data_IF_247476162575
#
_entry.id   IF_247476162575
#
_cell.length_a   1.000
_cell.length_b   1.000
_cell.length_c   1.000
_cell.angle_alpha   90.00
_cell.angle_beta   90.00
_cell.angle_gamma   90.00
#
_symmetry.space_group_name_H-M   'P 1'
#
loop_
_entity.id
_entity.type
_entity.pdbx_description
1 polymer ?
#
# COMPACT_ATOMS: atom_id res chain seq x y z
N UNK A 1 -40.27 56.18 -5.71
CA UNK A 1 -40.47 54.83 -6.05
C UNK A 1 -38.92 54.03 -6.03
N UNK A 2 -38.35 53.41 -5.12
CA UNK A 2 -36.76 52.75 -5.18
C UNK A 2 -38.09 51.36 -4.69
N UNK A 3 -36.95 50.73 -5.95
CA UNK A 3 -37.15 49.13 -6.42
C UNK A 3 -36.03 48.34 -5.75
N UNK A 4 -36.46 47.68 -4.61
CA UNK A 4 -35.15 47.05 -3.87
C UNK A 4 -34.89 45.50 -4.95
N UNK A 5 -33.91 45.22 -5.03
CA UNK A 5 -33.38 44.32 -5.84
C UNK A 5 -32.98 43.22 -4.55
N UNK A 6 -33.64 42.45 -4.37
CA UNK A 6 -33.17 41.21 -3.25
C UNK A 6 -32.62 40.11 -4.21
N UNK A 7 -30.96 39.91 -4.07
CA UNK A 7 -30.31 39.00 -4.71
C UNK A 7 -30.04 37.59 -3.71
N UNK A 8 -31.39 36.45 -4.47
CA UNK A 8 -30.90 35.21 -3.47
C UNK A 8 -29.57 34.91 -4.18
N UNK A 9 -28.72 34.65 -2.78
CA UNK A 9 -27.65 33.77 -3.31
C UNK A 9 -27.92 32.31 -2.81
N UNK A 10 -28.09 31.84 -3.93
CA UNK A 10 -28.48 29.95 -3.87
C UNK A 10 -26.94 29.52 -3.78
N UNK A 11 -26.60 29.29 -2.32
CA UNK A 11 -25.39 28.83 -1.75
C UNK A 11 -25.34 27.36 -2.29
N UNK A 12 -24.97 27.03 -3.40
CA UNK A 12 -24.76 25.24 -3.89
C UNK A 12 -23.36 24.50 -2.70
N UNK A 13 -24.05 23.99 -1.73
CA UNK A 13 -23.81 23.00 -0.76
C UNK A 13 -23.22 22.11 -1.64
N UNK A 14 -21.86 22.06 -2.15
CA UNK A 14 -21.82 20.69 -2.49
C UNK A 14 -21.32 19.56 -1.40
N UNK A 15 -22.42 18.74 -1.50
CA UNK A 15 -22.48 17.73 -1.11
C UNK A 15 -21.04 16.88 -1.40
N UNK A 16 -19.73 16.44 -0.78
CA UNK A 16 -18.96 16.11 -1.18
C UNK A 16 -18.77 14.58 -0.36
N UNK A 17 -19.90 13.30 -1.36
CA UNK A 17 -20.15 12.31 -1.09
C UNK A 17 -18.99 11.39 -0.31
N UNK A 18 -19.28 10.99 0.66
CA UNK A 18 -19.13 9.88 1.24
C UNK A 18 -18.30 9.13 0.26
N UNK A 19 -16.83 8.39 0.30
CA UNK A 19 -16.70 7.07 -0.19
C UNK A 19 -17.35 6.16 0.05
N UNK A 20 -17.83 5.57 -1.40
CA UNK A 20 -18.48 4.83 -1.50
C UNK A 20 -18.10 3.52 -1.45
N UNK A 21 -18.41 3.21 -0.14
CA UNK A 21 -18.02 1.87 0.37
C UNK A 21 -18.91 1.16 0.08
N UNK A 22 -18.86 0.06 -0.97
CA UNK A 22 -19.56 -0.77 -1.21
C UNK A 22 -20.10 -1.70 0.13
N UNK A 23 -21.60 -1.41 0.11
CA UNK A 23 -22.35 -1.84 1.69
C UNK A 23 -22.30 -3.33 1.26
N UNK A 24 -21.03 -4.16 1.57
CA UNK A 24 -21.05 -5.23 1.40
C UNK A 24 -19.70 -6.19 1.59
N UNK A 25 -18.49 -5.17 1.36
CA UNK A 25 -17.12 -5.76 1.30
C UNK A 25 -16.59 -6.01 3.16
N UNK A 26 -15.99 -7.10 3.36
CA UNK A 26 -15.62 -7.35 5.12
C UNK A 26 -14.32 -6.74 4.85
N UNK A 27 -14.18 -5.87 5.59
CA UNK A 27 -12.44 -5.17 5.87
C UNK A 27 -11.75 -6.43 6.97
N UNK A 28 -10.95 -6.93 6.14
CA UNK A 28 -10.33 -8.02 7.63
C UNK A 28 -9.13 -8.40 7.15
N UNK A 29 -8.48 -9.08 7.12
CA UNK A 29 -7.24 -9.65 6.73
C UNK A 29 -7.19 -9.44 4.75
N UNK A 30 -5.98 -8.97 4.89
CA UNK A 30 -6.09 -8.71 3.31
C UNK A 30 -5.99 -10.14 3.01
N UNK A 31 -6.67 -10.62 1.35
CA UNK A 31 -6.88 -11.66 0.72
C UNK A 31 -5.33 -12.21 0.61
N UNK A 32 -5.25 -13.67 1.02
CA UNK A 32 -4.04 -14.54 0.32
C UNK A 32 -4.02 -14.58 -1.09
N UNK A 33 -4.54 -14.35 -1.73
CA UNK A 33 -5.08 -14.08 -3.33
C UNK A 33 -4.64 -13.09 -3.94
N UNK A 34 -4.71 -11.77 -3.31
CA UNK A 34 -4.26 -10.69 -3.41
C UNK A 34 -3.55 -10.67 -4.71
N UNK A 35 -2.22 -11.18 -4.48
CA UNK A 35 -0.99 -10.62 -5.63
C UNK A 35 -1.45 -11.89 -6.98
N UNK A 36 -2.05 -12.96 -6.53
CA UNK A 36 -2.57 -13.20 -7.92
C UNK A 36 -3.42 -12.99 -8.56
N UNK A 37 -4.71 -12.19 -8.01
CA UNK A 37 -5.43 -11.42 -8.64
C UNK A 37 -4.85 -10.29 -8.95
N UNK A 38 -3.95 -9.45 -8.44
CA UNK A 38 -3.34 -8.11 -9.76
C UNK A 38 -2.13 -9.15 -10.30
N UNK A 39 -2.01 -10.34 -11.22
CA UNK A 39 -0.68 -10.51 -11.86
C UNK A 39 0.18 -10.47 -11.41
N UNK A 40 0.73 -10.59 -9.87
CA UNK A 40 1.70 -11.13 -9.51
C UNK A 40 2.93 -9.90 -9.87
N UNK A 41 3.20 -8.58 -9.09
CA UNK A 41 3.72 -7.46 -9.28
C UNK A 41 5.65 -7.64 -9.86
N UNK A 42 5.91 -8.74 -8.67
CA UNK A 42 7.19 -9.17 -9.11
C UNK A 42 7.85 -8.02 -8.65
N UNK A 43 7.70 -7.19 -7.19
CA UNK A 43 8.39 -6.39 -7.17
C UNK A 43 9.50 -6.47 -6.79
N UNK A 44 9.93 -8.10 -6.14
CA UNK A 44 10.50 -9.24 -5.80
C UNK A 44 11.04 -10.05 -6.29
N UNK A 45 12.09 -10.37 -7.29
CA UNK A 45 12.32 -11.04 -7.74
C UNK A 45 12.06 -12.69 -7.18
N UNK A 46 11.51 -14.24 -7.86
CA UNK A 46 11.75 -15.28 -7.15
C UNK A 46 13.32 -15.44 -6.94
N UNK A 47 14.24 -15.63 -7.60
CA UNK A 47 15.45 -15.83 -7.12
C UNK A 47 16.08 -15.30 -5.87
N UNK A 48 15.49 -13.71 -5.62
CA UNK A 48 15.94 -12.89 -4.55
C UNK A 48 15.11 -13.29 -3.01
N UNK A 49 13.98 -13.51 -3.35
CA UNK A 49 12.96 -14.16 -2.06
C UNK A 49 13.02 -15.71 -2.12
N UNK A 50 13.53 -16.30 -2.95
CA UNK A 50 14.51 -17.78 -2.54
C UNK A 50 15.71 -17.62 -1.42
N UNK A 51 16.90 -16.74 -2.03
CA UNK A 51 18.16 -16.60 -0.92
C UNK A 51 17.40 -15.76 0.34
N UNK A 52 16.70 -15.17 0.32
CA UNK A 52 16.04 -14.34 1.58
C UNK A 52 14.75 -15.06 2.54
N UNK A 53 14.78 -16.33 1.74
CA UNK A 53 13.67 -16.75 2.47
C UNK A 53 13.89 -17.94 4.14
N UNK A 54 15.11 -17.76 4.15
CA UNK A 54 15.68 -18.55 5.77
C UNK A 54 16.07 -17.95 6.80
N UNK A 55 15.36 -16.39 6.46
CA UNK A 55 15.34 -15.50 7.66
C UNK A 55 14.52 -15.53 8.86
N UNK A 56 15.05 -15.34 10.09
CA UNK A 56 13.77 -15.67 11.20
C UNK A 56 13.04 -14.85 11.42
N UNK A 57 13.25 -13.95 11.04
CA UNK A 57 12.34 -12.61 11.58
C UNK A 57 11.84 -11.65 9.91
N UNK A 58 10.96 -11.45 10.04
CA UNK A 58 10.23 -10.16 8.63
C UNK A 58 11.53 -8.98 8.45
N UNK A 59 12.11 -8.41 9.46
CA UNK A 59 12.93 -7.64 9.17
C UNK A 59 14.41 -7.92 8.88
N UNK A 60 14.88 -9.39 9.32
CA UNK A 60 16.19 -9.79 8.80
C UNK A 60 15.81 -10.45 7.20
N UNK A 61 14.71 -10.82 7.06
CA UNK A 61 14.29 -11.12 5.28
C UNK A 61 13.85 -9.80 4.65
N UNK A 62 13.53 -8.70 5.16
CA UNK A 62 13.42 -7.62 4.15
C UNK A 62 14.64 -6.71 4.34
N UNK A 63 15.71 -6.47 4.95
CA UNK A 63 17.01 -6.24 5.18
C UNK A 63 17.44 -6.96 4.11
N UNK A 64 17.54 -8.31 4.05
CA UNK A 64 18.61 -9.43 2.97
C UNK A 64 17.84 -8.88 1.69
N UNK A 65 16.32 -8.80 1.25
CA UNK A 65 15.98 -8.22 -0.25
C UNK A 65 16.19 -6.74 -0.28
N UNK A 66 16.16 -6.14 0.51
CA UNK A 66 17.38 -4.69 0.03
C UNK A 66 18.64 -4.86 0.06
N UNK A 67 19.53 -5.70 0.73
CA UNK A 67 20.70 -6.33 0.15
C UNK A 67 20.85 -6.49 -1.13
N UNK A 68 19.69 -7.92 -1.24
CA UNK A 68 20.30 -8.54 -2.89
C UNK A 68 20.22 -7.55 -3.76
N UNK A 69 18.62 -6.69 -4.00
CA UNK A 69 18.29 -6.15 -4.36
C UNK A 69 19.40 -4.39 -5.15
N UNK A 70 20.50 -4.37 -3.90
CA UNK A 70 21.41 -3.52 -4.01
C UNK A 70 20.73 -1.96 -3.65
N UNK A 71 19.62 -2.43 -2.71
CA UNK A 71 18.89 -0.87 -2.20
C UNK A 71 19.43 -0.44 -0.91
N UNK A 72 20.42 -1.11 -0.36
CA UNK A 72 21.00 -0.55 0.78
C UNK A 72 22.83 -0.72 0.42
N UNK A 73 22.99 0.44 1.25
CA UNK A 73 24.53 0.87 1.66
C UNK A 73 25.01 0.96 2.69
N UNK A 74 25.93 0.35 3.25
CA UNK A 74 26.64 0.39 4.59
C UNK A 74 25.81 0.11 5.42
N UNK A 75 24.71 -0.99 5.51
CA UNK A 75 23.61 -0.90 6.44
C UNK A 75 22.46 0.49 6.37
N UNK A 76 22.46 1.45 5.56
CA UNK A 76 20.93 2.30 5.38
C UNK A 76 20.84 1.65 3.96
N UNK A 77 19.25 2.27 4.05
CA UNK A 77 18.67 2.27 3.02
C UNK A 77 19.50 3.46 1.99
N UNK A 78 19.48 3.07 0.56
CA UNK A 78 19.63 3.81 -0.45
C UNK A 78 18.40 4.09 -1.25
N UNK A 79 17.80 5.15 -0.57
CA UNK A 79 16.51 5.44 -1.75
C UNK A 79 16.45 5.84 -2.83
N UNK A 80 17.50 6.45 -3.43
CA UNK A 80 18.22 6.88 -4.72
C UNK A 80 17.97 5.45 -5.79
N UNK A 81 18.65 4.66 -5.36
CA UNK A 81 18.30 3.70 -6.09
C UNK A 81 17.14 2.74 -5.83
N UNK A 82 16.35 2.61 -4.91
CA UNK A 82 14.75 2.34 -4.72
C UNK A 82 14.08 3.30 -5.69
N UNK A 83 14.39 4.49 -5.41
CA UNK A 83 13.88 4.96 -6.81
C UNK A 83 14.32 5.24 -8.07
N UNK A 84 15.47 5.16 -8.70
CA UNK A 84 16.03 4.70 -9.88
C UNK A 84 15.43 2.77 -10.45
N UNK A 85 15.48 2.09 -9.52
CA UNK A 85 14.48 0.21 -9.80
C UNK A 85 13.42 0.89 -10.35
N UNK A 86 12.54 1.59 -9.36
CA UNK A 86 10.66 2.08 -9.78
C UNK A 86 10.47 2.79 -11.15
N UNK A 87 11.49 3.92 -11.36
CA UNK A 87 11.27 4.20 -12.51
C UNK A 87 11.42 3.18 -14.14
N UNK A 88 12.71 2.42 -13.67
CA UNK A 88 12.70 1.53 -14.83
C UNK A 88 11.57 0.65 -15.02
N UNK A 89 11.38 0.06 -13.62
CA UNK A 89 9.67 -0.80 -13.72
C UNK A 89 8.79 -0.05 -13.86
N UNK A 90 8.55 1.17 -14.31
CA UNK A 90 7.33 1.98 -14.75
C UNK A 90 7.49 1.98 -16.37
N UNK A 91 8.91 1.72 -16.87
CA UNK A 91 8.85 1.73 -18.30
C UNK A 91 8.64 0.88 -18.46
N UNK A 92 9.12 -0.40 -17.92
CA UNK A 92 8.91 -1.82 -18.24
C UNK A 92 7.67 -2.36 -17.96
N UNK A 93 6.59 -1.69 -17.42
CA UNK A 93 5.34 -1.90 -17.06
C UNK A 93 4.48 -0.91 -16.43
N UNK A 94 3.89 -0.65 -17.81
CA UNK A 94 3.21 0.83 -17.87
C UNK A 94 2.07 0.77 -17.05
N UNK A 95 1.80 -0.23 -16.97
CA UNK A 95 0.23 -0.89 -16.32
C UNK A 95 0.14 0.05 -15.17
N UNK A 96 1.56 -0.54 -13.98
CA UNK A 96 1.64 -0.33 -13.02
C UNK A 96 2.33 1.51 -12.68
N UNK A 97 1.65 2.05 -13.45
CA UNK A 97 3.04 3.50 -13.52
C UNK A 97 2.11 4.53 -12.23
N UNK A 98 0.71 3.88 -12.09
CA UNK A 98 -0.10 4.91 -10.54
C UNK A 98 0.62 4.53 -9.49
N UNK A 99 0.32 2.93 -9.25
CA UNK A 99 1.40 2.59 -7.83
C UNK A 99 2.79 2.89 -7.91
N UNK A 100 3.98 3.31 -9.05
CA UNK A 100 4.58 3.87 -9.15
C UNK A 100 5.01 4.83 -8.90
N UNK A 101 4.41 6.25 -9.23
CA UNK A 101 3.95 7.05 -8.84
C UNK A 101 3.83 7.39 -7.34
N UNK A 102 3.10 6.53 -6.75
CA UNK A 102 2.54 6.18 -5.17
C UNK A 102 3.59 5.60 -4.29
N UNK A 103 4.55 4.83 -4.82
CA UNK A 103 6.17 4.38 -4.05
C UNK A 103 6.82 5.63 -3.97
N UNK A 104 6.87 6.34 -5.36
CA UNK A 104 7.86 7.71 -5.16
C UNK A 104 7.92 8.57 -4.42
N UNK A 105 6.41 9.23 -4.29
CA UNK A 105 6.34 10.42 -3.51
C UNK A 105 5.79 9.92 -2.09
N UNK A 106 5.35 8.74 -1.81
CA UNK A 106 4.76 8.29 -0.21
C UNK A 106 6.00 7.72 0.42
N UNK A 107 6.35 6.43 -0.16
CA UNK A 107 7.13 5.63 0.30
C UNK A 107 8.71 6.14 0.40
N UNK A 108 8.77 6.46 0.04
CA UNK A 108 10.21 7.11 -0.61
C UNK A 108 10.75 8.53 0.07
N UNK A 109 10.04 8.86 1.30
CA UNK A 109 9.87 10.01 2.21
C UNK A 109 10.99 9.97 2.95
N UNK A 110 12.15 11.37 3.22
CA UNK A 110 13.12 11.64 4.68
C UNK A 110 12.10 10.22 5.60
N UNK A 111 11.25 10.39 6.18
CA UNK A 111 10.18 10.41 7.14
C UNK A 111 9.37 9.27 6.70
N UNK A 112 9.72 8.24 6.62
CA UNK A 112 8.67 7.33 6.92
C UNK A 112 7.97 6.68 7.66
N UNK A 113 6.36 7.00 8.51
CA UNK A 113 5.61 6.03 9.17
C UNK A 113 6.02 4.75 8.83
N UNK A 114 6.08 4.49 10.31
CA UNK A 114 5.78 2.77 10.59
C UNK A 114 4.81 2.27 9.73
N UNK A 115 4.58 1.23 9.18
CA UNK A 115 3.82 0.79 7.68
C UNK A 115 3.15 -0.23 8.45
N UNK A 116 3.43 -0.80 9.80
CA UNK A 116 3.09 -2.03 10.50
C UNK A 116 3.49 -2.23 11.98
N UNK A 117 3.43 -3.22 12.23
CA UNK A 117 3.87 -3.42 13.80
C UNK A 117 5.74 -2.57 13.50
N UNK A 118 5.45 -1.94 14.79
CA UNK A 118 6.95 -0.76 15.03
C UNK A 118 7.82 -1.80 15.16
N UNK A 119 8.91 -2.21 14.07
CA UNK A 119 10.16 -2.97 13.87
C UNK A 119 11.44 -2.15 14.08
N UNK A 120 11.37 -1.01 14.27
CA UNK A 120 12.25 -0.02 13.99
C UNK A 120 13.81 -0.30 12.44
N UNK A 121 12.89 -1.12 11.63
CA UNK A 121 12.76 -1.76 10.75
C UNK A 121 12.71 -0.90 9.25
N UNK A 122 13.69 0.18 8.48
CA UNK A 122 13.18 0.51 7.64
C UNK A 122 12.92 0.21 6.72
N UNK A 123 13.91 -1.33 5.74
CA UNK A 123 13.29 -2.01 4.94
C UNK A 123 11.99 -2.79 4.83
N UNK A 124 11.40 -3.07 6.26
CA UNK A 124 9.63 -3.40 6.31
C UNK A 124 9.43 -2.51 6.06
N UNK A 125 9.38 -1.46 6.37
CA UNK A 125 8.79 -0.03 6.35
C UNK A 125 8.27 -0.12 5.24
N UNK A 126 9.38 -0.01 4.31
CA UNK A 126 9.38 0.47 2.47
C UNK A 126 8.91 -0.35 1.70
N UNK A 127 8.91 -1.85 2.40
CA UNK A 127 8.31 -2.56 1.73
C UNK A 127 7.04 -2.87 1.46
N UNK A 128 6.33 -2.66 3.30
CA UNK A 128 5.06 -3.00 3.39
C UNK A 128 4.73 -1.60 2.84
N UNK A 129 5.10 -0.42 2.63
CA UNK A 129 4.25 0.30 1.81
C UNK A 129 4.15 0.50 0.43
N UNK A 130 5.29 -0.16 -0.18
CA UNK A 130 5.14 -0.32 -1.37
C UNK A 130 4.38 -1.49 -1.94
N UNK A 131 3.78 -2.53 -0.96
CA UNK A 131 2.84 -3.36 -1.23
C UNK A 131 1.59 -2.38 -1.60
N UNK A 132 1.49 -1.75 -0.35
CA UNK A 132 0.38 -1.68 -0.18
C UNK A 132 -0.03 -0.20 -1.26
N UNK A 133 0.68 -0.17 -1.87
CA UNK A 133 0.66 1.06 -2.99
C UNK A 133 0.06 0.02 -4.37
N UNK A 134 0.62 -1.02 -4.57
CA UNK A 134 0.34 -1.65 -5.70
C UNK A 134 -0.90 -1.90 -5.55
N UNK A 135 -1.09 -2.28 -4.28
CA UNK A 135 -2.70 -3.18 -4.18
C UNK A 135 -3.62 -1.61 -4.42
N UNK A 136 -3.53 -0.56 -3.73
CA UNK A 136 -4.13 0.12 -3.72
C UNK A 136 -4.41 1.31 -4.88
N UNK A 137 -3.19 1.47 -5.59
CA UNK A 137 -3.08 2.03 -6.63
C UNK A 137 -2.86 1.29 -8.35
N UNK A 138 -3.28 0.04 -7.94
CA UNK A 138 -3.08 -1.01 -9.31
C UNK A 138 -4.22 -0.47 -10.61
N UNK A 139 -3.83 -0.54 -11.56
CA UNK A 139 -4.63 -0.28 -13.18
C UNK A 139 -5.88 -1.07 -13.22
N UNK A 140 -6.98 -0.88 -13.31
CA UNK A 140 -8.19 -2.10 -13.93
C UNK A 140 -7.19 -3.06 -14.77
N UNK A 141 -6.70 -2.75 -15.72
CA UNK A 141 -6.06 -3.70 -16.83
C UNK A 141 -5.35 -4.93 -15.97
N UNK A 142 -4.37 -4.47 -14.59
CA UNK A 142 -3.49 -5.62 -14.17
C UNK A 142 -4.32 -6.72 -13.26
N UNK A 143 -5.69 -6.14 -13.01
CA UNK A 143 -6.71 -7.36 -12.37
C UNK A 143 -6.89 -8.29 -12.77
N UNK A 144 -7.01 -9.73 -12.67
CA UNK A 144 -7.38 -10.94 -13.17
C UNK A 144 -9.19 -10.64 -12.82
N UNK A 145 -9.86 -11.56 -14.20
CA UNK A 145 -11.34 -11.38 -14.34
C UNK A 145 -12.01 -12.76 -13.57
N UNK A 146 -10.93 -13.65 -13.37
CA UNK A 146 -11.35 -15.16 -12.51
C UNK A 146 -12.39 -14.32 -11.24
N UNK A 147 -13.55 -15.21 -11.29
CA UNK A 147 -14.28 -14.89 -10.17
C UNK A 147 -13.99 -15.00 -8.66
N UNK A 148 -12.98 -15.52 -8.52
CA UNK A 148 -12.41 -15.83 -6.95
C UNK A 148 -11.59 -14.22 -6.88
N UNK A 149 -11.44 -14.09 -7.82
CA UNK A 149 -11.02 -12.08 -8.08
C UNK A 149 -11.53 -11.14 -7.19
N UNK A 150 -12.90 -10.97 -7.47
CA UNK A 150 -14.20 -10.08 -7.56
C UNK A 150 -13.62 -9.56 -5.53
N UNK A 151 -13.98 -10.42 -5.01
CA UNK A 151 -13.40 -10.11 -3.27
C UNK A 151 -12.65 -9.63 -2.95
N UNK A 152 -10.86 -9.85 -4.07
CA UNK A 152 -9.81 -8.95 -3.42
C UNK A 152 -10.06 -7.65 -4.29
N UNK A 153 -10.71 -7.69 -5.33
CA UNK A 153 -10.56 -6.28 -6.01
C UNK A 153 -11.71 -5.33 -5.36
N UNK A 154 -12.47 -5.90 -4.50
CA UNK A 154 -13.47 -5.00 -3.99
C UNK A 154 -12.56 -4.67 -2.70
N UNK A 155 -12.08 -5.31 -1.80
CA UNK A 155 -11.08 -5.52 -1.08
C UNK A 155 -10.10 -4.24 -1.09
N UNK A 156 -9.61 -4.48 -2.41
CA UNK A 156 -8.54 -2.98 -2.83
C UNK A 156 -9.14 -1.62 -2.77
N UNK A 157 -10.14 -1.69 -3.14
CA UNK A 157 -11.14 -0.45 -3.42
C UNK A 157 -11.43 0.24 -2.12
N UNK A 158 -12.31 -0.71 -1.42
CA UNK A 158 -12.78 -0.62 -0.09
C UNK A 158 -12.13 0.19 1.44
N UNK A 159 -11.09 -1.31 1.65
CA UNK A 159 -10.37 -1.67 2.21
C UNK A 159 -8.76 -1.33 2.80
N UNK A 160 -8.67 -0.76 3.86
CA UNK A 160 -7.15 -0.47 4.45
C UNK A 160 -6.57 -1.64 3.64
N UNK A 161 -5.20 -1.62 3.16
CA UNK A 161 -4.24 -2.66 3.49
C UNK A 161 -3.08 -2.41 4.57
N UNK A 162 -3.40 -3.67 5.37
CA UNK A 162 -2.77 -4.18 6.59
C UNK A 162 -2.06 -5.34 6.36
N UNK A 163 -0.55 -4.78 7.01
CA UNK A 163 0.08 -6.24 7.42
C UNK A 163 -0.72 -7.19 7.56
N UNK A 164 -0.57 -8.64 7.88
CA UNK A 164 -1.27 -9.42 8.64
C UNK A 164 -0.71 -9.50 9.73
N UNK A 165 0.02 -9.07 10.25
CA UNK A 165 0.31 -8.99 12.18
C UNK A 165 -0.20 -7.99 12.71
N UNK A 166 -0.89 -7.15 11.70
CA UNK A 166 -1.65 -5.78 12.52
C UNK A 166 -3.02 -6.12 12.42
N UNK A 167 -3.59 -7.44 11.75
CA UNK A 167 -4.66 -7.29 11.67
C UNK A 167 -5.61 -7.90 13.33
N UNK A 168 -6.50 -7.55 13.56
CA UNK A 168 -7.03 -8.20 14.96
C UNK A 168 -8.66 -8.83 14.33
N UNK A 169 -9.10 -9.75 14.45
CA UNK A 169 -10.65 -10.02 14.44
C UNK A 169 -11.50 -9.57 15.54
N UNK A 170 -10.94 -8.73 16.58
CA UNK A 170 -11.93 -8.09 17.79
C UNK A 170 -11.66 -6.97 17.59
N UNK A 171 -11.08 -6.09 16.68
CA UNK A 171 -11.26 -4.81 16.20
C UNK A 171 -12.50 -4.76 15.15
N UNK A 172 -13.22 -4.11 15.25
CA UNK A 172 -14.49 -3.99 14.16
C UNK A 172 -14.26 -3.21 13.08
N UNK A 173 -14.11 -3.69 12.11
CA UNK A 173 -13.78 -3.05 9.99
C UNK A 173 -12.02 -3.69 9.93
N UNK A 174 -11.97 -4.85 11.08
CA UNK A 174 -10.36 -5.02 9.97
C UNK A 174 -9.24 -4.18 10.07
N UNK A 175 -8.98 -3.14 10.55
CA UNK A 175 -8.54 -1.68 10.68
C UNK A 175 -6.97 -1.67 11.19
N UNK A 176 -5.51 -1.24 10.31
CA UNK A 176 -4.71 -1.20 10.80
C UNK A 176 -4.53 -1.13 12.31
N UNK A 177 -5.07 -0.67 13.11
CA UNK A 177 -5.61 -0.10 14.61
C UNK A 177 -4.71 -1.35 15.47
N UNK A 178 -4.36 -2.13 14.94
CA UNK A 178 -3.93 -3.19 16.20
C UNK A 178 -2.35 -2.96 16.34
N UNK A 179 -1.35 -2.39 14.77
CA UNK A 179 -0.75 -1.80 15.03
C UNK A 179 -0.76 -0.14 15.41
N UNK A 180 -1.31 0.55 15.11
CA UNK A 180 -1.25 1.81 15.88
C UNK A 180 -2.25 1.98 17.11
N UNK A 181 -2.49 1.15 17.79
CA UNK A 181 -3.03 0.89 19.51
C UNK A 181 -1.63 0.34 19.75
N UNK A 182 -0.68 -0.12 19.76
CA UNK A 182 0.47 -0.68 20.65
C UNK A 182 1.53 0.52 21.05
N UNK A 183 1.81 0.64 22.24
CA UNK A 183 2.58 2.03 22.36
C UNK A 183 3.65 1.90 21.99
N UNK A 184 4.04 2.87 21.46
CA UNK A 184 5.41 3.02 20.57
C UNK A 184 6.93 2.87 21.73
N UNK A 185 7.23 1.96 21.81
CA UNK A 185 8.66 2.14 22.89
C UNK A 185 9.97 2.58 21.69
N UNK A 186 9.91 3.88 22.04
CA UNK A 186 11.26 4.37 21.95
C UNK A 186 12.42 3.86 22.28
#
# INVERSE_FOLDING_TARGET
>A
MFKLCVFLVLGFVACHGAPNTNPGTYCGATPDNMFRCLNNPRVVTPEVAAKCGSQVTECERMTCIFRELKWSKKGAIDKAKVRAYFEQYETEHPDWAQAVQHVKSFCLVPELRAQGVFLNCPAYDIMQCILSSFIKHASPSVWSNATDCDYPKAFAAACPVCPSDCYSPQIPFGSCNACYSQPRTV
#
